data_IF_496845691012
#
_entry.id   IF_496845691012
#
_cell.length_a   1.000
_cell.length_b   1.000
_cell.length_c   1.000
_cell.angle_alpha   90.00
_cell.angle_beta   90.00
_cell.angle_gamma   90.00
#
_symmetry.space_group_name_H-M   'P 1'
#
loop_
_entity.id
_entity.type
_entity.pdbx_description
1 polymer ?
#
# COMPACT_ATOMS: atom_id res chain seq x y z
N UNK A 1 -72.04 15.50 14.23
CA UNK A 1 -71.63 15.57 13.57
C UNK A 1 -70.31 16.58 14.12
N UNK A 2 -68.90 16.10 14.32
CA UNK A 2 -68.30 16.71 14.80
C UNK A 2 -66.91 15.76 15.18
N UNK A 3 -66.46 14.38 15.09
CA UNK A 3 -65.73 13.70 15.40
C UNK A 3 -65.36 13.06 14.72
N UNK A 4 -65.79 12.71 13.38
CA UNK A 4 -65.03 11.85 12.94
C UNK A 4 -64.23 12.08 11.56
N UNK A 5 -63.52 13.73 11.17
CA UNK A 5 -62.56 13.89 11.11
C UNK A 5 -61.01 14.01 11.38
N UNK A 6 -60.82 13.71 12.21
CA UNK A 6 -59.38 13.70 13.23
C UNK A 6 -59.01 12.83 12.94
N UNK A 7 -59.23 11.43 12.38
CA UNK A 7 -58.75 9.91 12.43
C UNK A 7 -57.74 9.45 11.33
N UNK A 8 -58.15 11.06 10.40
CA UNK A 8 -57.89 10.47 8.73
C UNK A 8 -56.14 11.45 8.83
N UNK A 9 -56.24 11.90 9.36
CA UNK A 9 -55.05 13.26 9.58
C UNK A 9 -53.68 12.50 10.06
N UNK A 10 -54.22 11.36 11.23
CA UNK A 10 -52.97 10.71 12.06
C UNK A 10 -52.39 9.49 11.60
N UNK A 11 -52.62 9.16 10.39
CA UNK A 11 -52.75 7.71 9.77
C UNK A 11 -51.72 8.19 8.16
N UNK A 12 -51.34 9.56 7.85
CA UNK A 12 -50.57 9.83 6.77
C UNK A 12 -49.34 10.48 7.18
N UNK A 13 -48.66 10.13 8.80
CA UNK A 13 -47.68 10.79 9.59
C UNK A 13 -46.53 10.04 9.54
N UNK A 14 -46.73 8.88 8.92
CA UNK A 14 -45.28 7.56 8.81
C UNK A 14 -45.04 7.16 7.79
N UNK A 15 -45.86 7.70 6.87
CA UNK A 15 -44.85 7.86 5.20
C UNK A 15 -44.11 8.89 4.79
N UNK A 16 -43.39 9.42 5.39
CA UNK A 16 -42.58 10.63 5.49
C UNK A 16 -41.10 10.23 6.24
N UNK A 17 -41.18 9.47 6.44
CA UNK A 17 -39.62 8.68 6.61
C UNK A 17 -39.20 9.12 4.75
N UNK A 18 -38.62 10.03 4.03
CA UNK A 18 -38.36 9.98 3.48
C UNK A 18 -36.99 9.51 3.37
N UNK A 19 -37.08 8.45 2.65
CA UNK A 19 -35.73 7.65 2.58
C UNK A 19 -34.72 8.50 1.62
N UNK A 20 -33.83 9.34 3.03
CA UNK A 20 -32.66 10.38 2.76
C UNK A 20 -31.80 9.07 2.28
N UNK A 21 -32.08 8.66 0.77
CA UNK A 21 -30.66 8.13 -0.07
C UNK A 21 -29.64 9.18 0.35
N UNK A 22 -28.49 9.23 1.50
CA UNK A 22 -27.49 9.62 1.73
C UNK A 22 -26.57 9.68 0.40
N UNK A 23 -26.46 10.63 -0.61
CA UNK A 23 -25.46 9.90 -1.38
C UNK A 23 -24.35 9.63 -0.78
N UNK A 24 -23.80 8.38 -0.92
CA UNK A 24 -22.56 7.35 -0.40
C UNK A 24 -21.69 8.67 -1.17
N UNK A 25 -20.86 9.40 0.35
CA UNK A 25 -19.87 10.42 -0.56
C UNK A 25 -18.74 9.66 -1.12
N UNK A 26 -18.16 9.83 -2.10
CA UNK A 26 -17.43 9.23 -3.14
C UNK A 26 -16.21 9.43 -2.09
N UNK A 27 -15.35 8.14 -1.67
CA UNK A 27 -14.09 8.40 -1.36
C UNK A 27 -13.06 8.08 -2.31
N UNK A 28 -11.88 8.54 -2.76
CA UNK A 28 -10.87 8.15 -3.41
C UNK A 28 -10.00 7.88 -2.65
N UNK A 29 -8.87 7.36 -3.39
CA UNK A 29 -7.40 6.53 -2.94
C UNK A 29 -6.58 6.68 -3.90
N UNK A 30 -5.01 6.65 -3.33
CA UNK A 30 -3.70 7.10 -4.60
C UNK A 30 -4.07 5.62 -4.70
N UNK A 31 -3.71 5.23 -5.97
CA UNK A 31 -3.17 4.39 -6.91
C UNK A 31 -1.79 3.90 -6.48
N UNK A 32 -1.07 4.61 -6.12
CA UNK A 32 0.17 4.51 -5.00
C UNK A 32 0.29 6.05 -4.88
N UNK A 33 2.06 6.19 -4.96
CA UNK A 33 2.50 7.40 -4.42
C UNK A 33 2.50 8.39 -5.44
N UNK A 34 1.63 9.55 -5.28
CA UNK A 34 1.50 10.47 -5.53
C UNK A 34 1.86 11.95 -5.24
N UNK A 35 2.23 13.00 -6.20
CA UNK A 35 2.37 14.48 -5.88
C UNK A 35 0.89 14.77 -5.53
N UNK A 36 0.54 15.73 -4.63
CA UNK A 36 -1.04 16.35 -4.75
C UNK A 36 -0.77 17.67 -4.47
N UNK A 37 -0.90 18.67 -5.86
CA UNK A 37 -0.33 20.08 -6.19
C UNK A 37 -1.32 21.24 -5.63
N UNK A 38 -1.08 22.19 -5.07
CA UNK A 38 -1.61 23.47 -5.35
C UNK A 38 -1.93 24.27 -6.09
N UNK A 39 -1.91 23.63 -7.73
CA UNK A 39 -2.70 24.33 -8.57
C UNK A 39 -3.44 23.29 -9.21
N UNK A 40 -4.40 23.41 -10.35
CA UNK A 40 -5.11 22.88 -11.14
C UNK A 40 -4.49 22.22 -12.44
N UNK A 41 -3.32 22.68 -12.37
CA UNK A 41 -2.21 22.66 -13.40
C UNK A 41 -1.62 21.22 -13.44
N UNK A 42 -1.26 20.45 -11.85
CA UNK A 42 -0.69 19.61 -11.53
C UNK A 42 0.35 19.75 -11.59
N UNK A 43 0.99 20.44 -12.18
CA UNK A 43 2.64 20.66 -12.31
C UNK A 43 3.44 22.18 -11.52
N UNK A 44 2.61 23.30 -11.31
CA UNK A 44 3.77 24.07 -11.04
C UNK A 44 4.24 24.35 -9.67
N UNK A 45 2.82 23.66 -8.71
CA UNK A 45 3.18 23.60 -7.54
C UNK A 45 2.95 22.74 -6.49
N UNK A 46 4.48 22.23 -5.84
CA UNK A 46 4.08 20.88 -4.76
C UNK A 46 3.13 21.37 -3.62
N UNK A 47 1.75 20.20 -3.13
CA UNK A 47 1.60 20.21 -1.90
C UNK A 47 1.92 19.33 -0.63
N UNK A 48 1.79 18.29 -1.21
CA UNK A 48 2.13 17.22 -0.54
C UNK A 48 2.50 16.09 -1.57
N UNK A 49 2.97 14.48 -0.89
CA UNK A 49 2.59 13.32 -1.07
C UNK A 49 1.50 13.53 -0.87
N UNK A 50 0.88 12.26 -1.49
CA UNK A 50 -0.07 11.48 -1.18
C UNK A 50 -0.06 9.52 -0.95
N UNK A 51 0.00 9.22 0.01
CA UNK A 51 0.55 7.99 -0.22
C UNK A 51 -0.27 7.13 -0.15
N UNK A 52 -0.79 5.79 -0.59
CA UNK A 52 -0.77 4.56 -0.94
C UNK A 52 -2.31 4.48 0.41
N UNK A 53 -3.73 3.96 0.30
CA UNK A 53 -4.66 3.56 1.26
C UNK A 53 -4.71 5.14 1.99
N UNK A 54 -4.65 6.27 2.09
CA UNK A 54 -4.80 7.31 2.14
C UNK A 54 -6.24 7.63 2.00
N UNK A 55 -7.04 8.24 2.60
CA UNK A 55 -8.78 8.52 2.02
C UNK A 55 -8.65 9.73 1.75
N UNK A 56 -9.04 10.07 0.57
CA UNK A 56 -9.75 11.32 0.12
C UNK A 56 -10.72 11.71 -0.17
N UNK A 57 -11.26 13.14 0.20
CA UNK A 57 -12.83 13.54 -0.27
C UNK A 57 -12.83 14.00 -1.44
N UNK A 58 -13.46 13.99 -2.47
CA UNK A 58 -13.44 14.28 -4.14
C UNK A 58 -14.34 15.80 -3.26
N UNK A 59 -13.76 16.42 -3.84
CA UNK A 59 -14.08 18.35 -3.66
C UNK A 59 -15.18 18.96 -5.10
N UNK A 60 -13.95 19.16 -6.38
CA UNK A 60 -14.29 19.08 -7.32
C UNK A 60 -13.81 18.84 -8.71
N UNK A 61 -14.15 18.09 -9.49
CA UNK A 61 -13.76 18.11 -11.05
C UNK A 61 -13.14 20.02 -11.80
N UNK A 62 -12.07 19.91 -12.04
CA UNK A 62 -11.53 21.56 -11.96
C UNK A 62 -11.57 21.72 -13.70
N UNK A 63 -10.68 20.72 -14.45
CA UNK A 63 -10.37 20.88 -15.38
C UNK A 63 -9.87 19.69 -16.58
N UNK A 64 -9.71 19.48 -18.05
CA UNK A 64 -9.66 19.02 -18.86
C UNK A 64 -8.36 19.96 -19.01
N UNK A 65 -7.07 19.57 -19.05
CA UNK A 65 -5.39 19.82 -20.05
C UNK A 65 -5.44 18.96 -20.79
N UNK A 66 -4.68 19.53 -22.00
CA UNK A 66 -3.41 18.67 -22.84
C UNK A 66 -2.34 18.69 -21.93
N UNK A 67 -2.00 17.49 -22.02
CA UNK A 67 0.00 17.63 -21.73
C UNK A 67 0.64 17.82 -22.60
N UNK A 68 1.65 17.62 -22.01
CA UNK A 68 3.05 17.60 -23.38
C UNK A 68 2.98 16.67 -23.99
N UNK A 69 2.51 15.72 -24.01
CA UNK A 69 2.25 14.28 -25.25
C UNK A 69 0.39 14.25 -25.75
N UNK A 70 0.22 15.72 -25.63
CA UNK A 70 -0.97 15.68 -26.67
C UNK A 70 -2.45 15.15 -25.98
N UNK A 71 -2.35 14.52 -24.78
CA UNK A 71 -3.01 13.52 -24.19
C UNK A 71 -3.98 14.58 -22.69
N UNK A 72 -5.32 14.53 -23.23
CA UNK A 72 -6.18 15.01 -22.25
C UNK A 72 -6.32 14.18 -20.59
N UNK A 73 -5.91 15.15 -19.85
CA UNK A 73 -5.93 15.07 -18.43
C UNK A 73 -7.03 15.43 -18.12
N UNK A 74 -7.66 14.86 -16.69
CA UNK A 74 -8.40 15.09 -15.84
C UNK A 74 -8.43 15.04 -14.30
N UNK A 75 -8.25 16.65 -13.54
CA UNK A 75 -8.21 16.62 -12.85
C UNK A 75 -8.82 17.03 -11.56
N UNK A 76 -8.68 16.63 -10.43
CA UNK A 76 -9.89 16.59 -9.35
C UNK A 76 -9.17 17.36 -8.25
N UNK A 77 -9.83 18.15 -7.89
CA UNK A 77 -9.20 18.86 -6.74
C UNK A 77 -10.01 18.10 -4.99
N UNK A 78 -9.08 17.21 -4.38
CA UNK A 78 -9.33 16.37 -3.18
C UNK A 78 -9.11 17.10 -1.78
N UNK A 79 -9.47 16.52 -1.23
CA UNK A 79 -9.30 17.15 0.82
C UNK A 79 -8.70 15.44 1.14
N UNK A 80 -7.47 15.36 1.82
CA UNK A 80 -6.75 14.67 2.71
C UNK A 80 -7.69 14.45 3.80
N UNK A 81 -8.29 13.57 3.99
CA UNK A 81 -9.23 13.56 5.19
C UNK A 81 -8.59 12.93 6.70
N UNK A 82 -7.13 12.67 6.82
CA UNK A 82 -6.23 12.86 7.88
C UNK A 82 -6.26 14.12 8.42
N UNK A 83 -5.70 15.27 7.63
CA UNK A 83 -5.26 16.75 8.47
C UNK A 83 -6.30 17.47 7.96
N UNK A 84 -7.24 17.29 6.44
CA UNK A 84 -7.81 18.22 5.77
C UNK A 84 -7.03 18.99 4.81
N UNK A 85 -6.18 18.55 4.35
CA UNK A 85 -5.03 19.34 3.22
C UNK A 85 -5.84 19.41 1.65
N UNK A 86 -6.02 20.49 1.19
CA UNK A 86 -6.48 20.50 0.19
C UNK A 86 -6.02 20.79 -1.29
N UNK A 87 -5.64 20.05 -2.30
CA UNK A 87 -4.49 20.03 -3.28
C UNK A 87 -5.89 19.08 -4.21
N UNK A 88 -4.79 19.08 -5.74
CA UNK A 88 -5.00 18.61 -6.84
C UNK A 88 -4.67 17.58 -7.05
N UNK A 89 -4.97 16.27 -7.60
CA UNK A 89 -4.44 15.42 -8.37
C UNK A 89 -4.81 14.58 -9.18
N UNK A 90 -4.20 14.31 -10.46
CA UNK A 90 -4.72 13.43 -11.54
C UNK A 90 -5.20 12.17 -11.78
N UNK A 91 -6.55 12.10 -11.89
CA UNK A 91 -7.90 11.35 -11.89
C UNK A 91 -7.70 10.04 -12.06
N UNK A 92 -6.64 9.80 -13.25
CA UNK A 92 -6.04 8.41 -13.70
C UNK A 92 -5.16 7.87 -12.11
N UNK A 93 -4.74 8.48 -11.20
CA UNK A 93 -4.15 8.14 -10.32
C UNK A 93 -4.94 7.69 -9.02
N UNK A 94 -6.14 8.00 -8.96
CA UNK A 94 -6.92 7.50 -8.22
C UNK A 94 -7.51 6.43 -8.10
N UNK A 95 -8.41 5.28 -7.33
CA UNK A 95 -9.16 4.56 -7.29
C UNK A 95 -10.03 5.18 -6.22
N UNK A 96 -11.58 4.63 -7.42
CA UNK A 96 -12.74 5.35 -6.68
C UNK A 96 -13.78 3.99 -5.47
N UNK A 97 -13.92 4.50 -4.66
CA UNK A 97 -14.67 3.79 -3.43
C UNK A 97 -14.34 1.98 -3.76
N UNK A 98 -13.29 1.69 -3.77
CA UNK A 98 -12.72 0.08 -3.68
C UNK A 98 -13.47 -0.69 -2.66
N UNK A 99 -13.53 -1.50 -2.76
CA UNK A 99 -14.14 -2.92 -1.68
C UNK A 99 -13.57 -2.64 -0.51
N UNK A 100 -12.29 -2.77 -0.38
CA UNK A 100 -11.02 -3.37 0.27
C UNK A 100 -9.84 -3.07 0.42
N UNK A 101 -9.05 -1.83 0.76
CA UNK A 101 -7.63 -2.25 0.57
C UNK A 101 -7.09 -3.80 0.87
N UNK A 102 -6.08 -4.50 0.32
CA UNK A 102 -5.43 -5.55 0.56
C UNK A 102 -4.06 -6.04 0.53
N UNK A 103 -3.48 -6.62 0.99
CA UNK A 103 -2.33 -6.76 0.38
C UNK A 103 -2.06 -8.59 -0.04
N UNK A 104 -1.00 -8.74 -0.82
CA UNK A 104 -0.18 -9.87 -1.73
C UNK A 104 0.63 -10.25 -0.74
N UNK A 105 0.81 -10.89 0.43
CA UNK A 105 1.95 -11.46 0.78
C UNK A 105 2.82 -12.15 0.72
N UNK A 106 2.44 -13.35 -0.09
CA UNK A 106 2.81 -14.40 -0.71
C UNK A 106 3.95 -14.61 -1.93
N UNK A 107 4.74 -14.88 -1.79
CA UNK A 107 5.86 -14.61 -3.24
C UNK A 107 5.63 -15.49 -4.30
N UNK A 108 5.71 -15.31 -5.56
CA UNK A 108 5.10 -15.76 -6.94
C UNK A 108 3.32 -16.09 -6.70
N UNK A 109 2.94 -15.25 -5.98
CA UNK A 109 0.95 -15.76 -6.48
C UNK A 109 0.55 -14.63 -7.25
N UNK A 110 0.15 -15.79 -8.14
CA UNK A 110 -0.13 -15.66 -9.82
C UNK A 110 -1.60 -15.00 -9.94
N UNK A 111 -1.57 -13.82 -10.64
CA UNK A 111 -3.08 -13.17 -11.03
C UNK A 111 -3.35 -13.45 -12.62
N UNK A 112 -4.45 -13.10 -13.02
CA UNK A 112 -5.01 -13.82 -14.04
C UNK A 112 -5.41 -12.39 -14.73
N UNK A 113 -6.51 -12.76 -16.13
CA UNK A 113 -6.74 -11.76 -16.90
C UNK A 113 -8.61 -12.19 -16.44
N UNK A 114 -8.73 -13.28 -16.52
CA UNK A 114 -10.40 -13.73 -16.18
C UNK A 114 -9.73 -14.62 -14.95
N UNK A 115 -10.99 -14.85 -14.32
CA UNK A 115 -11.27 -15.68 -12.60
C UNK A 115 -11.32 -17.20 -12.92
N UNK A 116 -9.82 -17.17 -13.50
CA UNK A 116 -9.54 -19.07 -13.97
C UNK A 116 -7.98 -19.42 -14.40
N UNK A 117 -8.17 -20.19 -13.32
CA UNK A 117 -6.19 -21.03 -13.11
C UNK A 117 -5.63 -20.94 -14.80
N UNK A 118 -6.60 -21.37 -15.41
CA UNK A 118 -6.33 -21.93 -16.98
C UNK A 118 -6.21 -20.50 -18.04
N UNK A 119 -6.30 -19.41 -17.38
CA UNK A 119 -6.48 -18.02 -17.97
C UNK A 119 -5.21 -17.84 -18.68
N UNK A 120 -5.03 -17.43 -20.62
CA UNK A 120 -4.20 -17.89 -21.46
C UNK A 120 -2.99 -16.80 -20.89
N UNK A 121 -3.52 -15.67 -20.17
CA UNK A 121 -2.74 -14.78 -19.76
C UNK A 121 -2.83 -14.35 -18.36
N UNK A 122 -1.35 -15.04 -17.74
CA UNK A 122 -1.12 -14.92 -15.95
C UNK A 122 0.27 -14.15 -15.94
N UNK A 123 0.18 -13.11 -14.85
CA UNK A 123 1.28 -13.06 -14.50
C UNK A 123 1.76 -13.16 -12.65
N UNK A 124 3.09 -12.98 -12.27
CA UNK A 124 3.32 -13.55 -11.34
C UNK A 124 4.10 -12.52 -10.18
N UNK A 125 2.81 -12.02 -9.17
CA UNK A 125 3.13 -11.11 -7.98
C UNK A 125 4.05 -11.20 -7.69
N UNK A 126 5.05 -10.14 -7.28
CA UNK A 126 6.15 -10.43 -5.92
C UNK A 126 5.85 -9.93 -4.48
N UNK A 127 5.68 -10.36 -3.42
CA UNK A 127 5.49 -10.13 -1.86
C UNK A 127 6.01 -9.20 -1.67
N UNK A 128 6.06 -8.09 -0.72
CA UNK A 128 4.74 -7.70 -0.21
C UNK A 128 4.32 -6.86 -1.78
N UNK A 129 2.92 -6.91 -2.24
CA UNK A 129 1.94 -6.29 -3.30
C UNK A 129 0.56 -5.76 -2.57
N UNK A 130 0.41 -4.12 -2.26
CA UNK A 130 -0.58 -3.59 -2.15
C UNK A 130 -1.81 -3.59 -3.62
N UNK A 131 -2.98 -3.93 -3.21
CA UNK A 131 -3.74 -4.14 -4.11
C UNK A 131 -5.26 -3.15 -3.45
N UNK A 132 -6.08 -2.77 -4.26
CA UNK A 132 -7.34 -2.78 -3.69
C UNK A 132 -8.46 -3.96 -4.42
N UNK A 133 -9.21 -4.58 -3.52
CA UNK A 133 -10.35 -5.01 -4.22
C UNK A 133 -11.40 -4.04 -4.78
N UNK A 134 -12.14 -4.38 -6.01
CA UNK A 134 -12.56 -3.81 -6.94
C UNK A 134 -13.87 -4.25 -6.80
N UNK A 135 -13.89 -5.99 -6.70
CA UNK A 135 -15.16 -6.91 -7.26
C UNK A 135 -14.59 -8.19 -6.54
N UNK A 136 -15.63 -9.04 -6.25
CA UNK A 136 -15.76 -10.08 -5.38
C UNK A 136 -16.40 -10.89 -6.63
N UNK A 137 -15.91 -12.19 -6.69
CA UNK A 137 -16.88 -13.43 -7.59
C UNK A 137 -16.61 -14.63 -7.01
N UNK A 138 -18.02 -14.89 -6.12
CA UNK A 138 -17.80 -16.33 -5.61
C UNK A 138 -17.31 -17.59 -6.13
N UNK A 139 -16.49 -18.61 -5.81
CA UNK A 139 -16.70 -19.11 -4.67
C UNK A 139 -15.58 -17.82 -3.91
N UNK A 140 -14.41 -18.07 -4.65
CA UNK A 140 -12.80 -17.70 -4.45
C UNK A 140 -11.96 -16.95 -5.40
N UNK A 141 -13.04 -15.61 -6.04
CA UNK A 141 -11.51 -14.62 -6.87
C UNK A 141 -12.24 -13.28 -5.97
N UNK A 142 -11.10 -12.71 -6.14
CA UNK A 142 -10.92 -11.34 -6.19
C UNK A 142 -10.57 -10.29 -7.58
N UNK A 143 -11.41 -9.61 -7.68
CA UNK A 143 -10.79 -8.83 -8.99
C UNK A 143 -10.08 -7.39 -7.82
N UNK A 144 -8.43 -7.10 -8.66
CA UNK A 144 -7.74 -5.98 -7.59
C UNK A 144 -7.56 -5.38 -8.40
N UNK A 145 -7.64 -4.30 -8.32
CA UNK A 145 -6.65 -3.24 -8.85
C UNK A 145 -4.91 -3.44 -8.34
N UNK A 146 -3.82 -3.79 -8.93
CA UNK A 146 -2.73 -3.94 -8.19
C UNK A 146 -1.70 -3.12 -8.83
N UNK A 147 -0.78 -2.19 -8.31
CA UNK A 147 0.09 -1.65 -8.32
C UNK A 147 1.60 -2.09 -7.41
N UNK A 148 2.15 -2.59 -9.03
CA UNK A 148 3.72 -2.60 -7.81
C UNK A 148 4.65 -1.53 -7.63
N UNK A 149 5.01 -2.02 -6.32
CA UNK A 149 5.68 0.04 -6.80
C UNK A 149 6.91 0.26 -7.34
N UNK A 150 7.23 1.39 -7.66
CA UNK A 150 8.57 1.25 -8.45
C UNK A 150 9.61 0.87 -7.56
N UNK A 151 10.79 0.48 -7.90
CA UNK A 151 12.07 -0.09 -7.40
C UNK A 151 12.37 0.08 -5.81
N UNK A 152 11.98 1.34 -6.26
CA UNK A 152 13.03 2.13 -4.09
C UNK A 152 12.19 1.67 -3.12
N UNK A 153 10.58 1.42 -3.45
CA UNK A 153 9.91 0.29 -2.58
C UNK A 153 9.92 -0.88 -2.73
N UNK A 154 10.23 -1.28 -3.86
CA UNK A 154 9.97 -3.44 -4.21
C UNK A 154 11.11 -3.53 -2.99
N UNK A 155 10.67 -4.90 -2.43
CA UNK A 155 11.20 -5.88 -1.66
C UNK A 155 12.49 -6.36 -2.39
N UNK A 156 12.54 -6.93 -3.81
CA UNK A 156 13.55 -7.06 -4.81
C UNK A 156 13.71 -6.04 -6.38
N UNK A 157 15.47 -5.82 -6.79
CA UNK A 157 15.21 -5.37 -7.93
C UNK A 157 14.74 -6.03 -9.24
N UNK A 158 14.07 -6.13 -10.12
CA UNK A 158 13.94 -6.09 -11.13
C UNK A 158 12.52 -6.99 -11.39
N UNK A 159 11.39 -6.57 -11.08
CA UNK A 159 10.31 -7.12 -10.61
C UNK A 159 9.16 -6.27 -12.48
N UNK A 160 8.58 -7.16 -12.62
CA UNK A 160 7.68 -6.57 -13.48
C UNK A 160 6.92 -5.34 -12.95
N UNK A 161 6.68 -4.77 -13.75
CA UNK A 161 5.66 -3.09 -13.46
C UNK A 161 4.52 -3.89 -13.95
N UNK A 162 3.60 -4.28 -12.64
CA UNK A 162 1.96 -4.89 -13.20
C UNK A 162 1.08 -3.64 -12.83
N UNK A 163 0.33 -3.16 -13.82
CA UNK A 163 -0.40 -2.08 -13.65
C UNK A 163 -1.77 -2.43 -14.14
N UNK A 164 -3.00 -1.92 -13.34
CA UNK A 164 -4.58 -2.43 -13.72
C UNK A 164 -5.03 -3.43 -12.96
N UNK A 165 -6.24 -3.52 -13.79
CA UNK A 165 -7.48 -4.65 -13.31
C UNK A 165 -6.83 -6.14 -13.21
N UNK A 166 -6.88 -7.18 -12.00
CA UNK A 166 -6.61 -8.62 -12.36
C UNK A 166 -7.05 -9.04 -11.46
N UNK A 167 -7.66 -10.75 -11.70
CA UNK A 167 -8.11 -11.74 -10.95
C UNK A 167 -6.87 -12.38 -10.07
N UNK A 168 -7.19 -12.45 -9.24
CA UNK A 168 -6.25 -13.41 -8.07
C UNK A 168 -7.17 -14.36 -6.92
N UNK A 169 -6.50 -15.25 -6.47
CA UNK A 169 -7.61 -16.30 -5.87
C UNK A 169 -7.45 -15.67 -4.18
N UNK A 170 -8.90 -15.34 -3.53
CA UNK A 170 -9.31 -14.70 -2.07
C UNK A 170 -7.56 -15.07 -0.96
N UNK A 171 -7.79 -16.56 -1.20
CA UNK A 171 -6.50 -17.14 -0.18
C UNK A 171 -4.92 -16.11 -0.27
N UNK A 172 -4.59 -15.96 -1.52
CA UNK A 172 -3.58 -14.98 -1.51
C UNK A 172 -3.40 -13.27 -1.51
N UNK A 173 -4.77 -12.95 -0.80
CA UNK A 173 -4.94 -11.44 -0.68
C UNK A 173 -5.61 -11.59 1.01
N UNK A 174 -4.39 -10.64 2.03
CA UNK A 174 -4.68 -10.57 3.46
C UNK A 174 -5.91 -9.43 3.29
N UNK A 175 -6.72 -9.44 3.58
CA UNK A 175 -7.43 -8.19 4.16
C UNK A 175 -7.49 -7.85 5.37
N UNK A 176 -6.48 -8.00 6.18
CA UNK A 176 -6.35 -7.88 8.02
C UNK A 176 -5.85 -6.96 7.71
N UNK A 177 -6.87 -5.43 8.59
CA UNK A 177 -6.35 -3.94 8.95
C UNK A 177 -5.28 -4.38 9.19
N UNK A 178 -4.84 -5.11 10.30
CA UNK A 178 -2.76 -5.14 10.63
C UNK A 178 -2.22 -5.58 9.88
N UNK A 179 -2.45 -6.34 9.02
CA UNK A 179 -1.25 -6.88 7.99
C UNK A 179 -1.18 -6.04 6.82
N UNK A 180 -2.52 -4.74 6.62
CA UNK A 180 -2.00 -4.45 5.59
C UNK A 180 -1.51 -2.67 5.97
N UNK A 181 -1.52 -2.53 7.33
CA UNK A 181 -1.04 -1.62 7.88
C UNK A 181 0.49 -1.87 8.11
N UNK A 182 0.65 -2.82 8.79
CA UNK A 182 2.42 -3.34 8.44
C UNK A 182 3.03 -3.05 7.88
N UNK A 183 2.23 -3.46 6.60
CA UNK A 183 2.72 -3.90 5.16
C UNK A 183 3.37 -2.07 4.67
N UNK A 184 2.29 -1.15 4.65
CA UNK A 184 2.40 0.14 4.49
C UNK A 184 3.53 0.63 4.96
N UNK A 185 3.38 0.60 6.80
CA UNK A 185 4.76 1.28 7.25
C UNK A 185 6.23 0.45 6.96
N UNK A 186 6.17 -0.42 7.02
CA UNK A 186 6.93 -1.41 5.94
C UNK A 186 8.00 -0.67 4.60
N UNK A 187 7.04 -0.80 3.47
CA UNK A 187 7.67 -0.15 2.31
C UNK A 187 7.60 1.28 2.90
N UNK A 188 7.22 2.40 3.29
CA UNK A 188 7.39 3.38 3.67
C UNK A 188 9.27 3.78 4.13
N UNK A 189 9.23 2.82 5.54
CA UNK A 189 10.38 2.47 6.18
C UNK A 189 11.48 2.20 5.24
N UNK A 190 11.60 1.00 4.80
CA UNK A 190 11.97 0.46 3.65
C UNK A 190 12.92 2.07 2.54
N UNK A 191 11.67 3.03 1.92
CA UNK A 191 12.25 3.53 0.93
C UNK A 191 12.40 4.92 1.22
N UNK A 192 12.20 5.17 2.94
CA UNK A 192 13.01 6.11 3.57
C UNK A 192 14.29 5.76 4.27
N UNK A 193 14.52 4.58 4.12
CA UNK A 193 16.07 3.91 4.43
C UNK A 193 17.00 4.16 2.95
N UNK A 194 16.85 3.44 1.79
CA UNK A 194 17.02 3.94 0.59
C UNK A 194 17.19 5.50 0.27
N UNK A 195 16.16 6.19 0.73
CA UNK A 195 16.37 7.78 0.23
C UNK A 195 17.81 7.90 1.24
N UNK A 196 18.06 7.89 2.13
CA UNK A 196 18.88 8.12 3.00
C UNK A 196 20.58 7.74 2.34
N UNK A 197 20.34 5.96 2.65
CA UNK A 197 21.40 5.54 2.14
C UNK A 197 22.00 6.07 0.82
N UNK A 198 21.07 6.24 -0.42
CA UNK A 198 21.53 6.63 -1.34
C UNK A 198 22.26 8.55 -1.57
N UNK A 199 21.84 8.87 -0.60
CA UNK A 199 21.80 10.41 -0.46
C UNK A 199 23.42 10.29 0.13
N UNK A 200 23.76 9.55 1.17
CA UNK A 200 25.02 8.89 1.76
C UNK A 200 26.46 8.41 0.70
N UNK A 201 26.02 7.49 0.07
CA UNK A 201 26.37 6.73 -0.97
C UNK A 201 26.75 7.92 -2.03
N UNK A 202 26.17 9.00 -2.42
CA UNK A 202 26.06 10.28 -3.21
C UNK A 202 27.56 11.28 -2.84
N UNK A 203 27.79 11.15 -1.93
CA UNK A 203 28.03 12.05 -0.61
C UNK A 203 28.65 11.72 0.90
N UNK A 204 28.98 10.91 1.37
CA UNK A 204 29.94 10.38 1.97
C UNK A 204 30.40 11.63 2.87
N UNK A 205 29.61 12.14 3.55
CA UNK A 205 30.51 13.12 4.97
C UNK A 205 29.31 12.91 6.58
N UNK A 206 29.96 13.60 7.20
CA UNK A 206 29.08 13.25 8.91
C UNK A 206 27.90 13.38 8.91
N UNK A 207 27.25 14.56 8.25
CA UNK A 207 26.05 15.10 8.40
C UNK A 207 24.67 13.86 7.28
N UNK A 208 25.25 13.31 6.36
CA UNK A 208 24.58 12.53 5.48
C UNK A 208 24.72 11.00 6.48
N UNK A 209 26.00 10.38 6.78
CA UNK A 209 25.65 9.10 7.78
C UNK A 209 24.98 9.39 9.19
N UNK A 210 24.90 10.89 9.90
CA UNK A 210 24.36 10.80 11.24
C UNK A 210 22.93 10.48 10.64
N UNK A 211 22.43 11.28 9.31
CA UNK A 211 20.68 11.38 9.14
C UNK A 211 20.40 9.26 8.34
N UNK A 212 21.32 8.93 7.59
CA UNK A 212 21.42 6.88 7.69
C UNK A 212 20.71 6.64 9.12
N UNK A 213 21.82 6.79 10.14
CA UNK A 213 21.81 6.37 11.09
C UNK A 213 20.18 6.89 12.23
N UNK A 214 19.94 7.93 12.09
CA UNK A 214 19.22 8.43 12.67
C UNK A 214 17.48 7.87 12.01
N UNK A 215 17.53 7.58 10.57
CA UNK A 215 16.61 6.90 9.86
C UNK A 215 16.47 5.50 9.95
N UNK A 216 18.15 4.79 10.56
CA UNK A 216 17.74 3.60 10.56
C UNK A 216 16.92 2.82 11.81
N UNK A 217 17.66 3.99 12.65
CA UNK A 217 17.03 4.22 14.10
C UNK A 217 15.40 4.19 14.56
N UNK A 218 15.30 5.41 14.01
CA UNK A 218 13.81 5.53 14.09
C UNK A 218 12.38 4.61 12.83
N UNK A 219 13.31 4.37 11.47
CA UNK A 219 12.24 3.23 11.06
C UNK A 219 12.58 1.99 11.91
N UNK A 220 13.53 1.07 12.55
CA UNK A 220 13.36 0.57 12.91
C UNK A 220 12.85 0.03 14.35
N UNK A 221 12.70 1.05 14.75
CA UNK A 221 11.77 0.85 16.15
C UNK A 221 10.67 1.06 15.85
N UNK A 222 10.15 2.05 14.63
CA UNK A 222 8.33 2.05 14.31
C UNK A 222 7.79 0.61 14.08
N UNK A 223 8.74 0.01 13.34
CA UNK A 223 8.47 -1.50 12.81
C UNK A 223 8.35 -2.46 14.06
N UNK A 224 9.04 -2.49 14.53
CA UNK A 224 9.33 -3.34 16.04
C UNK A 224 7.74 -3.11 17.00
N UNK A 225 7.73 -1.85 17.20
CA UNK A 225 6.46 -1.30 18.18
C UNK A 225 5.01 -1.77 17.42
N UNK A 226 5.12 -2.02 16.17
CA UNK A 226 3.97 -2.43 15.65
C UNK A 226 3.84 -3.92 15.08
N UNK A 227 4.66 -4.55 15.23
CA UNK A 227 4.61 -6.08 15.13
C UNK A 227 4.17 -6.61 16.47
N UNK A 228 3.74 -6.17 17.48
CA UNK A 228 3.20 -6.66 18.55
C UNK A 228 1.47 -6.89 18.22
N UNK A 229 0.84 -6.03 17.16
CA UNK A 229 -0.83 -6.83 16.77
C UNK A 229 -0.77 -8.07 16.18
N UNK A 230 -2.13 -8.65 15.76
CA UNK A 230 -2.66 -9.93 15.87
C UNK A 230 -2.16 -9.72 14.26
N UNK A 231 -0.84 -10.07 13.18
CA UNK A 231 -0.13 -10.11 12.55
C UNK A 231 -0.27 -11.59 11.85
N UNK A 232 -0.77 -12.03 10.57
CA UNK A 232 -0.17 -13.01 9.52
C UNK A 232 1.57 -14.31 10.05
N UNK A 233 1.83 -14.64 10.19
CA UNK A 233 3.22 -14.97 9.97
C UNK A 233 3.41 -14.22 8.86
N UNK A 234 2.98 -14.48 7.38
CA UNK A 234 3.68 -14.02 6.78
C UNK A 234 3.80 -12.76 6.23
N UNK A 235 3.11 -11.89 7.06
CA UNK A 235 3.25 -10.34 7.33
C UNK A 235 4.61 -10.32 8.05
N UNK A 236 4.49 -10.96 9.58
CA UNK A 236 5.80 -11.05 10.43
C UNK A 236 7.13 -11.29 9.99
N UNK A 237 7.14 -12.44 8.71
CA UNK A 237 7.85 -12.79 7.87
C UNK A 237 8.89 -11.55 6.74
N UNK A 238 7.33 -10.75 6.56
CA UNK A 238 8.16 -9.96 5.29
C UNK A 238 8.77 -8.95 6.47
N UNK A 239 7.76 -8.53 7.36
CA UNK A 239 8.70 -7.30 7.92
C UNK A 239 10.26 -7.40 9.11
N UNK A 240 10.24 -8.67 9.15
CA UNK A 240 11.50 -9.18 9.89
C UNK A 240 12.34 -9.28 8.51
N UNK A 241 11.98 -9.61 7.50
CA UNK A 241 12.88 -9.38 6.01
C UNK A 241 13.15 -7.77 5.69
N UNK A 242 12.08 -7.31 6.44
CA UNK A 242 13.04 -5.50 5.51
C UNK A 242 13.69 -4.91 6.62
N UNK A 243 13.34 -5.27 8.35
CA UNK A 243 14.27 -5.21 9.06
C UNK A 243 15.68 -5.60 9.17
N UNK A 244 15.89 -6.98 8.67
CA UNK A 244 17.33 -6.82 7.71
C UNK A 244 18.14 -6.14 7.08
N UNK A 245 16.99 -6.06 5.97
CA UNK A 245 17.59 -4.97 5.18
C UNK A 245 17.85 -3.66 6.12
N UNK A 246 17.27 -2.86 6.83
CA UNK A 246 17.33 -1.84 7.38
C UNK A 246 18.57 -1.55 8.19
N UNK A 247 18.30 -2.99 9.15
CA UNK A 247 19.36 -3.24 10.11
C UNK A 247 19.93 -4.22 9.94
N UNK A 248 20.63 -4.61 9.55
CA UNK A 248 21.61 -6.01 9.69
C UNK A 248 22.00 -6.19 10.53
N UNK A 249 21.69 -7.57 11.56
CA UNK A 249 22.20 -8.27 12.21
C UNK A 249 23.57 -8.28 12.09
N UNK A 250 25.27 -8.10 12.68
CA UNK A 250 25.97 -8.69 12.71
C UNK A 250 26.22 -10.46 12.45
N UNK A 251 26.42 -10.76 11.26
CA UNK A 251 26.60 -12.06 11.40
C UNK A 251 27.05 -12.90 12.18
N UNK A 252 26.19 -14.00 13.00
CA UNK A 252 26.88 -14.82 13.89
C UNK A 252 28.21 -15.00 12.97
N UNK A 253 29.37 -15.32 13.78
CA UNK A 253 30.61 -16.17 13.09
C UNK A 253 30.30 -16.97 13.72
N UNK A 254 29.65 -18.36 12.92
CA UNK A 254 29.73 -19.91 12.88
C UNK A 254 30.66 -19.85 13.38
N UNK A 255 31.24 -20.05 15.32
CA UNK A 255 31.99 -20.75 15.45
C UNK A 255 32.60 -22.17 14.79
N UNK A 256 33.51 -22.17 13.95
CA UNK A 256 34.23 -23.03 13.35
C UNK A 256 34.93 -23.57 14.19
N UNK A 257 34.13 -24.82 14.67
CA UNK A 257 35.00 -25.51 15.81
C UNK A 257 36.10 -26.20 15.04
N UNK A 258 37.32 -25.79 15.50
CA UNK A 258 38.64 -26.14 15.56
C UNK A 258 38.65 -27.39 15.95
N UNK A 259 38.86 -28.70 15.21
CA UNK A 259 38.86 -29.70 15.71
C UNK A 259 40.51 -30.06 15.72
N UNK A 260 40.94 -30.06 16.62
CA UNK A 260 42.66 -30.00 17.39
C UNK A 260 42.63 -31.82 16.50
N UNK A 261 43.24 -32.15 15.58
CA UNK A 261 43.58 -32.91 15.45
C UNK A 261 44.84 -33.02 15.99
N UNK A 262 44.49 -34.44 17.60
CA UNK A 262 45.52 -34.61 18.33
C UNK A 262 45.58 -36.19 17.67
N UNK A 263 47.10 -35.89 16.33
CA UNK A 263 47.55 -37.43 16.41
C UNK A 263 48.54 -37.69 17.17
N UNK A 264 48.16 -38.63 18.30
CA UNK A 264 49.40 -39.46 19.11
C UNK A 264 50.02 -40.16 18.29
N UNK A 265 51.46 -39.70 18.34
CA UNK A 265 52.40 -40.88 17.70
C UNK A 265 52.86 -41.61 18.66
N UNK A 266 52.15 -43.11 18.49
CA UNK A 266 52.80 -44.00 19.30
C UNK A 266 53.94 -44.77 18.79
N UNK A 267 55.18 -44.52 18.73
CA UNK A 267 56.61 -45.73 18.68
C UNK A 267 56.11 -47.19 19.20
N UNK A 268 56.85 -48.02 18.17
CA UNK A 268 57.32 -49.45 18.66
C UNK A 268 56.26 -50.75 18.78
N UNK A 269 56.16 -51.24 17.76
CA UNK A 269 56.64 -52.72 18.21
C UNK A 269 56.68 -53.65 16.42
#
# INVERSE_FOLDING_TARGET
>A
MKERKLLLALLLLPFYFIVSCAKMDMVYYPKYIIGMYKDNKASETYAATLFWGEKLEFMKETNIYTNTENKEVIIYKVKRLSDGLEGYVNKAYLIQNPIAPGVILQDQAVIYDTPSVISPKKNVVSAPALCYVVEKKEPDWFKIEIFNPPDNYAFKAGFNKIYGQKWIQTNYVSLNKADVNIIIASLIALNNFRTAKAAYDKNPNLTNETKLNQVRQAEEQSLRSQMNASLSSEAVSLVQQILNIISPQPAQEENAEETEDTTDSEEDL
#
